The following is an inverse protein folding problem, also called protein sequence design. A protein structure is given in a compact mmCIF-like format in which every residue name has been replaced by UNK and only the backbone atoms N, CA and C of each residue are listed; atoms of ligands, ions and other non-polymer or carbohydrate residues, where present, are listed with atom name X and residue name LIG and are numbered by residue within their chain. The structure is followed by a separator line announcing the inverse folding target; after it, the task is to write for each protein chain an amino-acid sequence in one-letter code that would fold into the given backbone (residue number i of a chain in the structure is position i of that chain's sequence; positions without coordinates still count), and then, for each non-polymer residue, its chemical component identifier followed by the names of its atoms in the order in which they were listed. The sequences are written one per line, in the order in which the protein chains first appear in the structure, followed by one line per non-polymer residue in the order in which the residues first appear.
data_IF_149269990623
#
_entry.id   IF_149269990623
#
_cell.length_a   1.000
_cell.length_b   1.000
_cell.length_c   1.000
_cell.angle_alpha   90.00
_cell.angle_beta   90.00
_cell.angle_gamma   90.00
#
_symmetry.space_group_name_H-M   'P 1'
#
loop_
_entity.id
_entity.type
_entity.pdbx_description
1 polymer ?
#
# COMPACT_ATOMS: atom_id res chain seq x y z
N UNK A 1 -40.70 -4.02 -51.30
CA UNK A 1 -39.57 -4.82 -50.27
C UNK A 1 -38.18 -4.67 -50.04
N UNK A 2 -38.25 -4.37 -48.16
CA UNK A 2 -36.74 -3.55 -48.42
C UNK A 2 -36.41 -4.16 -47.32
N UNK A 3 -35.57 -5.44 -47.56
CA UNK A 3 -34.31 -6.36 -46.84
C UNK A 3 -33.48 -5.43 -45.76
N UNK A 4 -34.21 -5.46 -44.11
CA UNK A 4 -33.20 -4.57 -43.34
C UNK A 4 -32.23 -5.92 -43.33
N UNK A 5 -30.91 -5.52 -43.46
CA UNK A 5 -29.79 -6.77 -43.60
C UNK A 5 -29.84 -6.29 -41.80
N UNK A 6 -30.23 -7.49 -40.82
CA UNK A 6 -29.42 -7.05 -39.44
C UNK A 6 -28.42 -7.85 -39.95
N UNK A 7 -27.19 -7.26 -39.67
CA UNK A 7 -26.02 -7.17 -38.69
C UNK A 7 -25.82 -7.85 -37.55
N UNK A 8 -25.49 -9.21 -37.67
CA UNK A 8 -25.22 -9.91 -36.22
C UNK A 8 -24.50 -8.91 -35.43
N UNK A 9 -25.53 -8.40 -34.46
CA UNK A 9 -24.56 -8.13 -32.72
C UNK A 9 -23.61 -9.28 -32.73
N UNK A 10 -22.66 -8.93 -32.70
CA UNK A 10 -21.65 -9.74 -31.55
C UNK A 10 -21.36 -8.99 -30.91
N UNK A 11 -22.06 -8.72 -29.66
CA UNK A 11 -22.07 -8.22 -28.45
C UNK A 11 -20.10 -8.51 -28.34
N UNK A 12 -19.27 -7.70 -28.64
CA UNK A 12 -17.81 -7.65 -27.98
C UNK A 12 -18.44 -7.96 -26.59
N UNK A 13 -18.05 -9.39 -26.00
CA UNK A 13 -18.00 -9.78 -24.75
C UNK A 13 -17.04 -9.03 -23.89
N UNK A 14 -17.74 -7.47 -22.91
CA UNK A 14 -16.34 -6.59 -22.60
C UNK A 14 -15.77 -7.41 -21.69
N UNK A 15 -14.24 -7.55 -21.35
CA UNK A 15 -13.39 -7.60 -20.70
C UNK A 15 -12.91 -7.24 -19.87
N UNK A 16 -13.27 -7.41 -18.68
CA UNK A 16 -13.11 -6.53 -17.27
C UNK A 16 -11.79 -6.55 -16.62
N UNK A 17 -10.86 -7.39 -17.21
CA UNK A 17 -9.68 -7.41 -17.13
C UNK A 17 -8.75 -6.51 -17.73
N UNK A 18 -9.06 -5.71 -18.95
CA UNK A 18 -8.61 -4.81 -19.28
C UNK A 18 -8.68 -3.37 -18.37
N UNK A 19 -9.03 -3.08 -17.89
CA UNK A 19 -9.57 -1.95 -17.05
C UNK A 19 -8.17 -2.28 -15.87
N UNK A 20 -8.28 -3.29 -16.04
CA UNK A 20 -7.03 -3.52 -14.54
C UNK A 20 -5.62 -3.63 -14.94
N UNK A 21 -5.56 -4.45 -15.75
CA UNK A 21 -4.42 -4.30 -16.80
C UNK A 21 -3.91 -2.93 -17.26
N UNK A 22 -4.30 -1.93 -17.68
CA UNK A 22 -4.33 -0.62 -18.12
C UNK A 22 -3.46 -0.13 -16.41
N UNK A 23 -4.88 -0.26 -15.26
CA UNK A 23 -4.45 0.00 -14.15
C UNK A 23 -3.38 -0.73 -13.55
N UNK A 24 -2.41 -1.50 -14.03
CA UNK A 24 -1.30 -2.20 -13.51
C UNK A 24 0.10 -1.85 -14.30
N UNK A 25 0.00 -1.62 -15.86
CA UNK A 25 0.45 -0.82 -16.33
C UNK A 25 0.94 0.42 -16.13
N UNK A 26 0.09 1.38 -15.52
CA UNK A 26 0.34 2.71 -15.03
C UNK A 26 0.80 2.93 -13.82
N UNK A 27 0.45 2.20 -12.74
CA UNK A 27 0.23 2.25 -11.50
C UNK A 27 1.22 2.28 -10.88
N UNK A 28 2.99 2.77 -11.22
CA UNK A 28 4.55 2.83 -10.91
C UNK A 28 4.32 3.92 -11.66
N UNK A 29 3.97 4.39 -12.90
CA UNK A 29 4.49 5.53 -13.41
C UNK A 29 3.38 7.15 -12.99
N UNK A 30 2.26 6.56 -12.55
CA UNK A 30 1.28 7.67 -12.34
C UNK A 30 1.77 8.64 -11.13
N UNK A 31 2.34 8.24 -10.00
CA UNK A 31 2.95 8.46 -9.03
C UNK A 31 4.07 9.06 -9.33
N UNK A 32 4.80 9.09 -10.63
CA UNK A 32 5.60 9.84 -11.16
C UNK A 32 5.23 11.07 -11.68
N UNK A 33 4.06 10.97 -12.22
CA UNK A 33 3.33 12.32 -13.19
C UNK A 33 2.76 13.19 -11.93
N UNK A 34 2.06 12.60 -10.83
CA UNK A 34 1.60 13.09 -10.23
C UNK A 34 1.19 12.51 -8.59
N UNK A 35 1.43 13.44 -7.43
CA UNK A 35 1.07 12.68 -5.95
C UNK A 35 -0.02 12.25 -5.81
N UNK A 36 -1.33 12.39 -6.12
CA UNK A 36 -2.51 11.62 -6.20
C UNK A 36 -3.08 10.63 -7.32
N UNK A 37 -2.12 10.94 -8.18
CA UNK A 37 -2.74 9.50 -9.58
C UNK A 37 -2.80 8.18 -9.17
N UNK A 38 -2.39 7.97 -7.90
CA UNK A 38 -3.25 6.45 -7.75
C UNK A 38 -4.58 6.53 -7.13
N UNK A 39 -5.14 7.71 -6.84
CA UNK A 39 -7.13 7.45 -6.38
C UNK A 39 -7.03 7.82 -7.56
N UNK A 40 -6.53 8.55 -8.80
CA UNK A 40 -7.63 8.85 -10.09
C UNK A 40 -7.41 7.57 -10.18
N UNK A 41 -6.28 6.80 -10.85
CA UNK A 41 -5.66 5.52 -11.61
C UNK A 41 -6.68 4.36 -11.15
N UNK A 42 -7.07 4.59 -9.57
CA UNK A 42 -7.70 3.31 -8.89
C UNK A 42 -9.11 3.69 -9.23
N UNK A 43 -9.49 4.71 -9.05
CA UNK A 43 -10.85 4.70 -9.57
C UNK A 43 -11.32 4.55 -10.41
N UNK A 44 -10.90 4.53 -11.60
CA UNK A 44 -11.40 4.91 -12.97
C UNK A 44 -11.01 3.34 -13.25
N UNK A 45 -10.60 2.60 -13.41
CA UNK A 45 -10.38 1.37 -12.95
C UNK A 45 -10.93 0.37 -12.58
N UNK A 46 -11.79 0.81 -11.43
CA UNK A 46 -12.77 0.76 -10.33
C UNK A 46 -13.91 0.49 -11.27
N UNK A 47 -14.21 2.43 -11.87
CA UNK A 47 -15.79 2.50 -12.39
C UNK A 47 -15.40 1.78 -13.89
N UNK A 48 -14.70 1.55 -14.72
CA UNK A 48 -14.70 1.21 -15.96
C UNK A 48 -14.94 -0.77 -15.73
N UNK A 49 -14.59 -1.17 -14.60
CA UNK A 49 -14.66 -2.65 -14.36
C UNK A 49 -16.15 -2.82 -13.83
N UNK A 50 -16.79 -2.03 -12.96
CA UNK A 50 -18.06 -2.15 -12.49
C UNK A 50 -19.23 -1.96 -13.48
N UNK A 51 -19.02 -0.68 -14.68
CA UNK A 51 -19.64 -0.42 -15.82
C UNK A 51 -19.27 -1.48 -16.99
N UNK A 52 -18.63 -2.13 -16.99
CA UNK A 52 -18.45 -3.58 -18.04
C UNK A 52 -19.00 -4.40 -17.43
N UNK A 53 -19.17 -5.06 -15.97
CA UNK A 53 -19.38 -6.56 -15.32
C UNK A 53 -21.01 -6.01 -14.55
N UNK A 54 -21.53 -4.81 -14.80
CA UNK A 54 -23.29 -4.17 -14.23
C UNK A 54 -24.09 -5.55 -15.39
N UNK A 55 -23.90 -5.64 -16.23
CA UNK A 55 -24.67 -7.35 -16.14
C UNK A 55 -24.89 -8.28 -16.04
N UNK A 56 -24.20 -8.81 -14.51
CA UNK A 56 -24.21 -10.07 -14.11
C UNK A 56 -24.08 -9.69 -12.64
N UNK A 57 -25.00 -8.98 -11.73
CA UNK A 57 -25.31 -8.23 -10.57
C UNK A 57 -25.36 -9.40 -9.68
N UNK A 58 -26.13 -10.76 -10.10
CA UNK A 58 -26.18 -11.47 -9.19
C UNK A 58 -24.98 -12.39 -8.15
N UNK A 59 -23.97 -12.45 -8.95
CA UNK A 59 -22.75 -13.22 -8.41
C UNK A 59 -22.21 -12.24 -7.70
N UNK A 60 -22.39 -10.87 -7.61
CA UNK A 60 -21.15 -9.90 -6.24
C UNK A 60 -21.77 -9.61 -5.54
N UNK A 61 -23.26 -10.48 -4.41
CA UNK A 61 -23.45 -10.17 -3.44
C UNK A 61 -22.61 -11.44 -2.55
N UNK A 62 -22.57 -12.60 -2.61
CA UNK A 62 -21.76 -13.86 -2.11
C UNK A 62 -20.85 -13.54 -1.45
N UNK A 63 -19.87 -13.11 -2.69
CA UNK A 63 -18.48 -13.07 -2.68
C UNK A 63 -18.30 -11.76 -1.35
N UNK A 64 -18.88 -10.69 -1.61
CA UNK A 64 -18.99 -9.55 -0.63
C UNK A 64 -19.21 -10.07 1.15
N UNK A 65 -20.48 -10.79 0.91
CA UNK A 65 -20.84 -10.99 2.31
C UNK A 65 -19.98 -11.80 3.04
N UNK A 66 -19.78 -13.05 2.39
CA UNK A 66 -18.32 -14.14 3.36
C UNK A 66 -17.20 -13.54 3.11
N UNK A 67 -16.37 -12.03 3.23
CA UNK A 67 -15.86 -11.81 3.33
C UNK A 67 -15.09 -11.36 4.28
N UNK A 68 -14.22 -11.67 5.44
CA UNK A 68 -13.74 -11.68 6.74
C UNK A 68 -12.95 -10.01 6.28
N UNK A 69 -12.48 -10.16 5.50
CA UNK A 69 -11.33 -8.98 5.48
C UNK A 69 -12.63 -7.36 5.09
N UNK A 70 -13.58 -7.99 4.49
CA UNK A 70 -14.13 -6.39 4.43
C UNK A 70 -15.22 -6.01 5.47
N UNK A 71 -15.37 -7.13 6.59
CA UNK A 71 -16.25 -6.92 7.52
C UNK A 71 -15.34 -6.10 8.36
N UNK A 72 -13.79 -6.50 9.30
CA UNK A 72 -13.21 -5.74 9.61
C UNK A 72 -13.03 -4.55 8.96
N UNK A 73 -12.95 -4.41 7.59
CA UNK A 73 -12.63 -3.03 7.16
C UNK A 73 -13.54 -1.84 7.35
N UNK A 74 -14.98 -2.45 7.39
CA UNK A 74 -16.30 -2.26 7.71
C UNK A 74 -16.46 -1.39 9.15
N UNK A 75 -16.19 -2.32 10.05
CA UNK A 75 -16.08 -1.97 11.64
C UNK A 75 -14.43 -0.85 11.42
N UNK A 76 -13.53 -1.01 10.38
CA UNK A 76 -12.40 0.08 10.46
C UNK A 76 -12.75 1.29 10.03
N UNK A 77 -13.74 1.11 9.48
CA UNK A 77 -14.61 2.63 8.96
C UNK A 77 -15.37 3.40 9.55
N UNK A 78 -16.19 2.63 10.28
CA UNK A 78 -17.39 2.78 11.46
C UNK A 78 -16.69 3.13 12.52
N UNK A 79 -15.52 2.88 12.64
CA UNK A 79 -14.57 3.16 14.25
C UNK A 79 -14.14 4.91 13.79
N UNK A 80 -13.82 5.03 12.39
CA UNK A 80 -13.10 6.08 12.34
C UNK A 80 -13.96 7.13 11.79
N UNK A 81 -15.46 7.00 11.57
CA UNK A 81 -16.53 8.04 11.34
C UNK A 81 -16.92 8.27 13.04
N UNK A 82 -16.97 7.23 14.09
CA UNK A 82 -17.34 7.57 15.43
C UNK A 82 -16.85 7.82 16.16
N UNK A 83 -15.13 8.17 15.77
CA UNK A 83 -13.96 9.05 16.12
C UNK A 83 -14.28 10.29 16.36
N UNK A 84 -15.25 10.44 14.94
CA UNK A 84 -15.38 11.96 14.66
C UNK A 84 -15.78 12.69 15.78
N UNK A 85 -16.57 12.04 16.75
CA UNK A 85 -17.48 13.20 17.72
C UNK A 85 -16.75 13.35 18.88
N UNK A 86 -15.35 12.70 18.89
CA UNK A 86 -14.40 13.22 19.64
C UNK A 86 -13.16 13.98 19.22
N UNK A 87 -12.93 13.99 17.87
CA UNK A 87 -11.78 14.30 17.34
C UNK A 87 -11.63 15.79 17.39
N UNK A 88 -10.28 15.83 17.37
CA UNK A 88 -9.86 17.71 17.78
C UNK A 88 -10.19 18.56 16.72
N UNK A 89 -9.90 18.03 15.30
CA UNK A 89 -10.76 18.62 14.29
C UNK A 89 -11.63 17.51 13.68
N UNK A 90 -13.27 17.80 14.03
CA UNK A 90 -14.23 17.21 13.65
C UNK A 90 -14.84 17.13 12.03
N UNK A 91 -14.08 18.50 11.35
CA UNK A 91 -14.26 18.72 9.82
C UNK A 91 -13.06 17.59 9.06
N UNK A 92 -12.11 17.87 9.32
CA UNK A 92 -10.96 17.21 9.21
C UNK A 92 -11.40 15.83 9.22
N UNK A 93 -12.01 15.26 10.39
CA UNK A 93 -12.30 13.52 10.61
C UNK A 93 -12.92 13.30 9.72
N UNK A 94 -13.87 14.01 9.65
CA UNK A 94 -15.22 13.40 8.82
C UNK A 94 -14.76 13.57 7.33
N UNK A 95 -14.17 14.51 6.46
CA UNK A 95 -13.43 14.60 5.56
C UNK A 95 -12.89 13.48 5.33
N UNK A 96 -11.58 12.95 6.15
CA UNK A 96 -10.62 11.30 6.13
C UNK A 96 -11.85 10.55 5.98
N UNK A 97 -12.65 10.16 6.97
CA UNK A 97 -13.77 9.06 7.39
C UNK A 97 -14.49 8.44 5.72
N UNK A 98 -15.01 9.72 4.95
CA UNK A 98 -15.51 10.18 3.96
C UNK A 98 -14.56 9.16 2.83
N UNK A 99 -13.42 10.09 2.40
CA UNK A 99 -12.32 9.37 1.78
C UNK A 99 -12.27 7.74 2.00
N UNK A 100 -11.51 7.52 3.35
CA UNK A 100 -11.95 6.01 3.51
C UNK A 100 -13.19 5.04 3.13
N UNK A 101 -14.12 5.61 3.32
CA UNK A 101 -15.56 5.02 2.94
C UNK A 101 -15.62 4.98 1.11
N UNK A 102 -15.01 5.97 0.88
CA UNK A 102 -15.16 6.17 -0.85
C UNK A 102 -13.68 5.00 -1.37
N UNK A 103 -12.97 4.90 -0.64
CA UNK A 103 -11.83 3.92 -1.19
C UNK A 103 -11.90 2.53 -0.72
N UNK A 104 -13.05 2.17 0.33
CA UNK A 104 -13.75 0.96 1.26
C UNK A 104 -14.27 0.52 -0.42
N UNK A 105 -15.37 1.55 -0.60
CA UNK A 105 -16.78 1.05 -1.64
C UNK A 105 -16.35 1.22 -2.93
N UNK A 106 -15.12 1.58 -3.34
CA UNK A 106 -14.35 1.32 -4.88
C UNK A 106 -13.67 -0.37 -5.03
N UNK A 107 -12.96 -0.43 -3.71
CA UNK A 107 -12.34 -1.73 -3.74
C UNK A 107 -13.19 -3.04 -3.14
N UNK A 108 -14.71 -2.61 -2.58
CA UNK A 108 -15.34 -3.32 -2.37
C UNK A 108 -16.42 -4.12 -4.04
N UNK A 109 -16.75 -3.00 -4.59
CA UNK A 109 -16.79 -3.21 -6.28
C UNK A 109 -16.03 -4.08 -7.57
N UNK A 110 -14.49 -3.29 -6.73
CA UNK A 110 -13.91 -4.32 -7.92
C UNK A 110 -13.60 -5.94 -7.45
N UNK A 111 -12.83 -6.38 -6.07
CA UNK A 111 -12.79 -7.51 -5.76
C UNK A 111 -14.09 -8.55 -6.10
N UNK A 112 -15.13 -8.36 -6.17
CA UNK A 112 -15.83 -9.86 -7.55
C UNK A 112 -15.50 -10.18 -7.90
N UNK A 113 -15.39 -8.91 -8.78
CA UNK A 113 -14.81 -9.06 -10.76
C UNK A 113 -13.67 -9.79 -10.60
N UNK A 114 -12.76 -9.55 -9.64
CA UNK A 114 -10.83 -9.67 -9.83
C UNK A 114 -11.28 -11.56 -9.13
N UNK A 115 -12.60 -12.13 -8.50
CA UNK A 115 -12.19 -13.47 -8.18
C UNK A 115 -12.89 -13.90 -9.21
N UNK A 116 -13.61 -13.66 -10.31
CA UNK A 116 -13.80 -14.37 -11.66
C UNK A 116 -13.66 -14.07 -12.68
N UNK A 117 -12.36 -13.34 -12.95
CA UNK A 117 -11.54 -13.05 -14.24
C UNK A 117 -10.86 -14.55 -14.64
N UNK A 118 -11.07 -14.94 -15.99
CA UNK A 118 -10.25 -15.99 -16.99
C UNK A 118 -9.21 -15.79 -16.49
N UNK A 119 -8.60 -17.33 -16.96
CA UNK A 119 -6.94 -17.35 -17.44
C UNK A 119 -6.68 -16.61 -18.08
N UNK A 120 -7.51 -15.94 -18.90
CA UNK A 120 -7.17 -15.36 -20.27
C UNK A 120 -6.73 -13.73 -19.43
N UNK A 121 -7.73 -13.18 -19.27
CA UNK A 121 -7.84 -11.89 -18.13
C UNK A 121 -6.70 -11.66 -17.05
N UNK A 122 -6.60 -13.08 -16.40
CA UNK A 122 -5.20 -12.77 -15.43
C UNK A 122 -4.08 -12.94 -16.12
N UNK A 123 -3.54 -13.16 -17.11
CA UNK A 123 -2.59 -13.00 -17.54
C UNK A 123 -2.37 -12.18 -18.42
N UNK A 124 -3.81 -11.22 -18.68
CA UNK A 124 -3.34 -9.98 -19.09
C UNK A 124 -2.89 -8.94 -18.07
N UNK A 125 -3.74 -9.20 -17.08
CA UNK A 125 -3.63 -7.99 -16.00
C UNK A 125 -1.99 -8.38 -15.27
N UNK A 126 -1.66 -9.77 -15.47
CA UNK A 126 0.11 -10.04 -15.16
C UNK A 126 0.88 -9.25 -15.97
N UNK A 127 0.51 -9.33 -17.47
CA UNK A 127 1.31 -8.91 -18.54
C UNK A 127 1.60 -6.95 -18.44
N UNK A 128 0.13 -6.23 -17.81
CA UNK A 128 0.08 -5.12 -17.46
C UNK A 128 0.89 -5.14 -16.40
N UNK A 129 1.10 -5.59 -15.12
CA UNK A 129 2.15 -5.70 -14.25
C UNK A 129 3.54 -5.75 -14.68
N UNK A 130 3.47 -6.22 -15.33
CA UNK A 130 5.37 -6.63 -15.90
C UNK A 130 5.77 -5.44 -16.67
N UNK A 131 5.12 -5.40 -17.52
CA UNK A 131 5.53 -3.97 -18.49
C UNK A 131 5.07 -2.93 -17.41
N UNK A 132 3.92 -2.28 -16.75
CA UNK A 132 4.31 -1.60 -15.22
C UNK A 132 5.77 -1.14 -15.17
N UNK A 133 6.13 -2.27 -14.54
CA UNK A 133 7.47 -2.61 -13.93
C UNK A 133 8.48 -1.83 -14.44
N UNK A 134 8.25 -2.73 -15.86
CA UNK A 134 9.56 -2.16 -17.05
C UNK A 134 9.45 -0.56 -16.94
N UNK A 135 8.39 -0.09 -17.37
CA UNK A 135 8.11 1.20 -17.85
C UNK A 135 8.42 2.14 -16.29
N UNK A 136 8.42 1.83 -15.88
CA UNK A 136 8.59 2.27 -14.12
C UNK A 136 10.22 1.92 -13.88
N UNK A 137 10.71 1.46 -13.84
CA UNK A 137 12.08 1.12 -14.10
C UNK A 137 12.98 2.15 -14.72
N UNK A 138 12.45 2.00 -16.24
CA UNK A 138 12.83 2.86 -17.16
C UNK A 138 12.70 3.94 -16.46
N UNK A 139 11.37 5.10 -16.25
CA UNK A 139 11.18 6.00 -16.29
C UNK A 139 11.75 6.73 -14.45
N UNK A 140 11.94 5.66 -13.93
CA UNK A 140 12.83 6.78 -12.75
C UNK A 140 14.42 6.40 -12.83
N UNK A 141 14.70 5.28 -13.66
CA UNK A 141 16.23 5.68 -13.95
C UNK A 141 16.43 6.71 -15.18
N UNK A 142 15.74 7.35 -15.30
CA UNK A 142 15.72 8.33 -16.12
C UNK A 142 15.97 9.68 -15.01
N UNK A 143 15.11 9.91 -14.53
CA UNK A 143 14.79 10.88 -13.55
C UNK A 143 16.11 10.79 -12.25
N UNK A 144 16.03 9.69 -12.24
CA UNK A 144 17.11 9.77 -11.00
C UNK A 144 18.65 9.37 -10.79
N UNK A 145 18.87 8.85 -12.00
CA UNK A 145 20.58 9.23 -13.05
C UNK A 145 20.40 10.44 -13.28
N UNK A 146 19.51 10.85 -14.57
CA UNK A 146 19.57 12.08 -15.71
C UNK A 146 19.25 13.10 -15.42
N UNK A 147 19.26 13.35 -13.88
CA UNK A 147 19.11 15.33 -13.00
C UNK A 147 17.74 15.37 -13.17
N UNK A 148 17.12 14.18 -13.27
CA UNK A 148 15.21 14.68 -13.13
C UNK A 148 14.56 15.29 -14.35
N UNK A 149 15.13 15.26 -15.41
CA UNK A 149 14.39 15.70 -16.51
C UNK A 149 12.74 15.97 -16.79
N UNK A 150 12.54 14.83 -16.32
CA UNK A 150 10.90 14.48 -15.94
C UNK A 150 9.72 15.42 -15.09
N UNK A 151 10.81 15.45 -14.03
CA UNK A 151 10.09 16.11 -13.06
C UNK A 151 10.52 17.70 -12.94
N UNK A 152 11.24 18.01 -14.28
CA UNK A 152 12.25 19.60 -14.26
C UNK A 152 10.60 20.16 -15.69
N UNK A 153 10.61 19.12 -16.60
CA UNK A 153 9.47 19.25 -17.50
C UNK A 153 8.13 18.89 -16.78
N UNK A 154 7.99 18.57 -15.80
CA UNK A 154 6.84 18.76 -14.61
C UNK A 154 6.37 19.90 -14.64
N UNK A 155 7.37 20.57 -14.00
CA UNK A 155 7.43 21.50 -12.60
C UNK A 155 7.73 22.55 -14.04
N UNK A 156 7.28 22.92 -15.38
CA UNK A 156 7.83 24.37 -15.98
C UNK A 156 9.15 24.52 -16.15
N UNK A 157 9.89 23.51 -16.01
CA UNK A 157 11.00 23.90 -16.30
C UNK A 157 12.54 23.77 -15.37
N UNK A 158 11.84 23.62 -13.93
CA UNK A 158 12.66 23.62 -12.52
C UNK A 158 13.83 23.42 -12.54
N UNK A 159 15.27 24.02 -12.69
CA UNK A 159 16.31 23.03 -13.04
C UNK A 159 16.85 22.30 -11.77
N UNK A 160 16.04 22.49 -10.41
CA UNK A 160 16.52 21.48 -9.62
C UNK A 160 15.22 20.99 -8.44
N UNK A 161 14.31 19.92 -9.33
CA UNK A 161 13.38 19.33 -8.12
C UNK A 161 13.54 18.45 -7.29
N UNK A 162 13.10 18.85 -6.24
CA UNK A 162 13.57 18.13 -5.09
C UNK A 162 13.20 16.08 -5.72
N UNK A 163 14.34 15.63 -4.86
CA UNK A 163 14.92 14.18 -5.00
C UNK A 163 13.01 13.64 -4.51
N UNK A 164 12.91 13.75 -3.40
CA UNK A 164 11.94 13.38 -2.60
C UNK A 164 10.29 13.57 -3.21
N UNK A 165 10.53 13.64 -4.49
CA UNK A 165 9.25 13.89 -5.45
C UNK A 165 8.89 12.22 -5.88
N UNK A 166 10.44 11.41 -6.03
CA UNK A 166 10.26 9.93 -6.51
C UNK A 166 9.94 9.02 -5.56
N UNK A 167 9.77 9.41 -3.84
CA UNK A 167 9.90 8.51 -2.56
C UNK A 167 8.61 7.47 -2.94
N UNK A 168 7.51 8.82 -3.62
CA UNK A 168 5.92 7.55 -3.67
C UNK A 168 6.13 6.81 -4.75
N UNK A 169 6.88 7.09 -5.88
CA UNK A 169 7.50 6.09 -7.30
C UNK A 169 7.74 5.14 -6.92
N UNK A 170 9.06 5.54 -5.97
CA UNK A 170 9.89 4.54 -5.53
C UNK A 170 9.27 3.19 -4.66
N UNK A 171 8.42 3.61 -3.55
CA UNK A 171 7.82 2.63 -2.66
C UNK A 171 6.64 2.09 -3.61
N UNK A 172 6.49 2.60 -4.43
CA UNK A 172 5.60 1.96 -5.26
C UNK A 172 5.52 1.13 -6.12
N UNK A 173 6.95 0.89 -6.62
CA UNK A 173 7.58 -0.29 -7.81
C UNK A 173 8.31 -0.87 -6.81
N UNK A 174 8.47 -0.73 -5.83
CA UNK A 174 8.69 -1.78 -4.65
C UNK A 174 7.36 -2.41 -3.74
N UNK A 175 6.60 -2.28 -4.14
CA UNK A 175 5.58 -2.87 -3.80
C UNK A 175 4.87 -3.73 -5.02
N UNK A 176 5.00 -3.07 -6.17
CA UNK A 176 4.24 -3.41 -7.53
C UNK A 176 5.14 -4.87 -8.27
N UNK A 177 6.48 -4.86 -7.69
CA UNK A 177 7.67 -5.76 -8.85
C UNK A 177 6.82 -7.27 -8.10
N UNK A 178 6.32 -7.12 -6.67
CA UNK A 178 5.40 -8.45 -6.21
C UNK A 178 4.48 -9.30 -7.20
N UNK A 179 3.99 -8.84 -7.51
CA UNK A 179 2.82 -9.54 -8.32
C UNK A 179 2.87 -9.40 -9.60
N UNK A 180 4.14 -8.87 -10.42
CA UNK A 180 4.68 -8.91 -11.73
C UNK A 180 5.69 -10.37 -11.49
N UNK A 181 6.38 -10.20 -10.82
CA UNK A 181 7.54 -11.43 -10.45
C UNK A 181 6.51 -12.78 -10.50
N UNK A 182 5.55 -12.81 -9.53
CA UNK A 182 4.73 -13.85 -9.37
C UNK A 182 3.46 -14.08 -10.71
N UNK A 183 3.73 -13.42 -11.69
CA UNK A 183 3.13 -13.66 -12.90
C UNK A 183 4.21 -14.54 -13.39
N UNK A 184 5.02 -13.67 -13.78
CA UNK A 184 6.55 -14.97 -14.27
C UNK A 184 6.86 -15.81 -13.78
N UNK A 185 6.66 -16.15 -12.39
CA UNK A 185 6.48 -17.13 -11.53
C UNK A 185 5.95 -18.57 -12.34
N UNK A 186 4.45 -18.07 -12.22
CA UNK A 186 3.41 -18.81 -12.58
C UNK A 186 3.59 -19.43 -14.41
N UNK A 187 3.95 -18.23 -15.14
CA UNK A 187 4.21 -18.96 -16.36
C UNK A 187 5.86 -19.83 -16.78
N UNK A 188 6.26 -20.43 -15.67
CA UNK A 188 6.95 -20.97 -15.33
C UNK A 188 8.88 -20.14 -15.63
N UNK A 189 8.22 -18.93 -16.06
CA UNK A 189 9.85 -17.96 -16.57
C UNK A 189 10.54 -17.52 -14.89
N UNK A 190 11.42 -18.57 -14.24
CA UNK A 190 11.53 -17.74 -13.13
C UNK A 190 13.14 -17.06 -12.44
N UNK A 191 14.15 -17.31 -14.13
CA UNK A 191 15.08 -16.70 -13.59
C UNK A 191 14.60 -14.60 -14.36
N UNK A 192 13.81 -14.87 -15.21
CA UNK A 192 12.63 -13.90 -15.82
C UNK A 192 12.38 -12.96 -14.33
N UNK A 193 11.84 -13.66 -13.69
CA UNK A 193 11.12 -13.04 -11.94
C UNK A 193 12.09 -12.47 -11.31
N UNK A 194 13.22 -13.41 -11.19
CA UNK A 194 14.58 -12.95 -10.06
C UNK A 194 15.29 -11.86 -10.98
N UNK A 195 15.45 -11.92 -12.17
CA UNK A 195 15.98 -10.87 -12.80
C UNK A 195 15.11 -9.29 -12.31
N UNK A 196 13.80 -9.08 -12.58
CA UNK A 196 12.75 -8.24 -12.53
C UNK A 196 13.16 -7.61 -11.28
N UNK A 197 13.58 -8.53 -10.08
CA UNK A 197 13.53 -8.03 -8.89
C UNK A 197 15.20 -7.28 -8.96
N UNK A 198 15.81 -8.24 -9.12
CA UNK A 198 17.02 -7.51 -9.31
C UNK A 198 17.21 -6.48 -10.11
N UNK A 199 16.68 -5.89 -11.49
CA UNK A 199 16.38 -5.11 -12.11
C UNK A 199 15.96 -3.81 -10.89
N UNK A 200 15.07 -3.81 -10.06
CA UNK A 200 13.85 -3.11 -9.04
C UNK A 200 15.01 -2.91 -8.07
N UNK A 201 15.58 -3.81 -7.58
CA UNK A 201 16.52 -2.98 -7.14
C UNK A 201 17.80 -2.51 -7.11
N UNK A 202 18.58 -2.71 -8.42
CA UNK A 202 19.19 -1.79 -8.83
C UNK A 202 18.96 -0.36 -9.50
N UNK A 203 17.83 -0.28 -9.31
CA UNK A 203 17.11 1.02 -9.36
C UNK A 203 16.56 1.87 -8.11
N UNK A 204 15.93 1.14 -6.83
CA UNK A 204 15.69 1.77 -6.12
C UNK A 204 16.79 2.05 -5.39
N UNK A 205 17.43 1.10 -4.71
CA UNK A 205 18.64 0.88 -3.81
C UNK A 205 19.46 2.27 -4.04
N UNK A 206 20.07 2.80 -5.14
CA UNK A 206 20.80 3.94 -5.30
C UNK A 206 20.07 5.47 -4.96
N UNK A 207 18.63 5.25 -4.77
CA UNK A 207 17.91 6.96 -5.09
C UNK A 207 17.73 7.57 -3.28
N UNK A 208 18.58 6.73 -2.67
CA UNK A 208 18.37 7.20 -1.43
C UNK A 208 16.55 7.50 -1.02
N UNK A 209 15.84 6.07 -1.37
CA UNK A 209 14.67 6.32 -0.78
C UNK A 209 14.53 5.54 0.70
N UNK A 210 14.67 5.67 2.00
CA UNK A 210 14.94 4.72 2.90
C UNK A 210 13.51 3.60 2.85
N UNK A 211 12.80 4.33 2.44
CA UNK A 211 11.53 3.28 2.84
C UNK A 211 11.10 2.68 1.54
N UNK A 212 11.73 2.97 0.76
CA UNK A 212 11.38 2.19 -0.37
C UNK A 212 12.73 0.85 -0.77
N UNK A 213 14.10 1.04 -0.09
CA UNK A 213 14.90 0.08 0.25
C UNK A 213 14.73 -0.56 1.67
N UNK A 214 13.93 0.35 2.49
CA UNK A 214 13.31 -0.82 3.33
C UNK A 214 12.77 -1.98 3.33
N UNK A 215 11.65 -1.71 2.26
CA UNK A 215 10.12 -2.32 2.05
C UNK A 215 11.00 -3.20 1.08
N UNK A 216 11.54 -3.69 0.24
CA UNK A 216 12.03 -4.20 -0.88
C UNK A 216 13.32 -4.93 -0.05
N UNK A 217 13.78 -4.52 0.79
CA UNK A 217 14.87 -5.64 1.32
C UNK A 217 13.78 -6.62 2.60
N UNK A 218 13.11 -5.75 3.09
CA UNK A 218 12.20 -6.77 4.46
C UNK A 218 11.27 -7.74 3.46
N UNK A 219 10.92 -7.54 2.52
CA UNK A 219 9.89 -8.34 1.23
C UNK A 219 11.17 -9.38 0.50
N UNK A 220 12.24 -8.88 0.69
CA UNK A 220 12.90 -10.39 -0.35
C UNK A 220 13.49 -11.07 0.82
N UNK A 221 13.74 -10.65 2.01
CA UNK A 221 13.97 -11.67 3.50
C UNK A 221 12.78 -12.23 3.67
N UNK A 222 11.67 -11.77 3.81
CA UNK A 222 10.61 -12.31 3.70
C UNK A 222 10.07 -13.23 2.78
N UNK A 223 10.31 -13.37 1.75
CA UNK A 223 10.17 -14.03 0.36
C UNK A 223 10.86 -15.32 1.01
N UNK A 224 12.51 -15.40 0.77
CA UNK A 224 13.70 -15.58 0.95
C UNK A 224 13.10 -17.11 2.38
N UNK A 225 13.05 -16.79 3.69
CA UNK A 225 11.79 -17.62 4.30
C UNK A 225 11.06 -18.09 4.35
N UNK A 226 10.03 -17.49 3.26
CA UNK A 226 8.58 -18.12 3.19
C UNK A 226 8.86 -19.62 1.78
N UNK A 227 9.84 -19.42 1.38
CA UNK A 227 10.74 -20.41 0.43
C UNK A 227 11.22 -21.18 1.29
N UNK A 228 11.89 -20.99 2.50
CA UNK A 228 12.59 -22.24 3.08
C UNK A 228 12.17 -22.71 4.02
N UNK A 229 10.87 -21.85 5.06
CA UNK A 229 10.41 -22.32 6.14
C UNK A 229 8.84 -22.91 5.77
N UNK A 230 7.83 -22.13 4.70
CA UNK A 230 6.80 -22.74 3.88
C UNK A 230 5.78 -21.47 4.71
N UNK A 231 4.85 -21.89 5.62
CA UNK A 231 3.82 -21.87 6.31
C UNK A 231 4.30 -21.11 7.78
N UNK A 232 5.31 -21.40 8.10
CA UNK A 232 5.82 -21.33 9.27
C UNK A 232 6.83 -19.45 9.00
N UNK A 233 7.15 -19.70 7.87
CA UNK A 233 7.55 -17.54 7.80
C UNK A 233 6.22 -16.67 7.86
N UNK A 234 4.77 -17.28 7.29
CA UNK A 234 3.80 -16.75 7.33
C UNK A 234 3.54 -16.31 8.76
N UNK A 235 2.94 -17.37 9.43
CA UNK A 235 3.49 -16.76 10.88
C UNK A 235 4.24 -16.18 11.58
N UNK A 236 5.35 -16.42 11.87
CA UNK A 236 6.50 -15.49 12.22
C UNK A 236 6.44 -14.04 12.04
N UNK A 237 6.44 -13.66 10.02
CA UNK A 237 6.60 -12.42 9.94
C UNK A 237 5.27 -11.74 10.20
N UNK A 238 3.86 -12.39 10.42
CA UNK A 238 2.33 -11.84 11.07
C UNK A 238 2.73 -11.30 12.49
N UNK A 239 2.97 -12.82 13.10
CA UNK A 239 3.73 -12.40 14.61
C UNK A 239 4.67 -11.17 15.37
N UNK A 240 5.61 -11.06 14.34
CA UNK A 240 6.42 -10.09 13.97
C UNK A 240 6.02 -8.80 14.18
N UNK A 241 4.80 -8.29 13.58
CA UNK A 241 4.60 -6.95 12.73
C UNK A 241 3.73 -7.08 14.03
N UNK A 242 2.93 -7.42 14.52
CA UNK A 242 1.99 -7.65 15.97
C UNK A 242 3.08 -6.88 17.22
N UNK A 243 3.62 -8.14 17.42
CA UNK A 243 4.78 -8.16 18.29
C UNK A 243 5.47 -6.14 18.28
N UNK A 244 5.41 -6.23 17.11
CA UNK A 244 6.20 -4.83 16.82
C UNK A 244 5.71 -3.93 17.25
N UNK A 245 4.59 -3.93 16.56
CA UNK A 245 3.35 -2.96 16.82
C UNK A 245 3.02 -2.36 18.38
N UNK A 246 3.28 -3.74 19.04
CA UNK A 246 2.46 -4.00 20.53
C UNK A 246 3.69 -3.36 21.59
N UNK A 247 4.83 -3.39 21.00
CA UNK A 247 6.40 -3.18 21.88
C UNK A 247 6.85 -2.15 21.44
N UNK A 248 6.47 -1.23 20.11
CA UNK A 248 6.92 0.25 19.94
C UNK A 248 6.49 1.10 21.08
N UNK A 249 5.07 1.06 21.62
CA UNK A 249 5.84 2.13 22.78
C UNK A 249 6.17 1.95 23.69
N UNK A 250 7.47 0.72 24.36
CA UNK A 250 7.89 0.49 25.24
C UNK A 250 9.44 0.90 24.64
N UNK A 251 9.83 0.70 23.34
CA UNK A 251 10.92 0.65 22.84
C UNK A 251 11.48 2.52 21.99
N UNK A 252 10.46 2.69 21.65
CA UNK A 252 10.75 4.36 21.23
C UNK A 252 11.34 5.38 22.16
N UNK A 253 11.61 4.94 23.87
CA UNK A 253 11.98 6.12 24.55
C UNK A 253 13.94 5.15 24.61
N UNK A 254 13.96 4.09 24.82
CA UNK A 254 15.57 3.70 25.16
C UNK A 254 15.89 3.41 23.95
N UNK A 255 15.06 3.80 22.57
CA UNK A 255 16.22 3.85 21.19
C UNK A 255 16.59 4.97 21.30
N UNK A 256 15.53 6.05 21.32
CA UNK A 256 15.94 7.53 21.11
C UNK A 256 17.24 7.67 22.08
N UNK A 257 17.25 7.57 23.32
CA UNK A 257 17.96 7.61 24.24
C UNK A 257 19.90 7.12 23.97
N UNK A 258 19.91 5.72 23.66
CA UNK A 258 20.61 4.98 23.32
C UNK A 258 21.39 5.46 21.74
N UNK A 259 20.43 5.91 20.49
CA UNK A 259 20.72 6.86 19.57
C UNK A 259 21.01 8.02 19.82
N UNK A 260 20.60 8.69 20.60
CA UNK A 260 21.31 10.49 20.76
C UNK A 260 22.49 10.29 21.29
N UNK A 261 22.91 8.92 22.22
CA UNK A 261 24.51 9.08 22.47
C UNK A 261 25.22 8.35 21.82
N UNK A 262 25.17 7.40 20.52
CA UNK A 262 25.81 6.91 19.82
C UNK A 262 26.27 7.05 18.49
N UNK A 263 24.83 7.90 18.11
CA UNK A 263 24.64 8.37 16.14
C UNK A 263 24.98 9.48 16.29
N UNK A 264 25.96 10.48 15.57
CA UNK A 264 25.94 10.93 14.84
C UNK A 264 24.33 11.90 14.34
N UNK A 265 24.14 13.05 14.77
CA UNK A 265 22.66 13.49 14.72
C UNK A 265 22.35 14.09 13.34
N UNK A 266 23.70 15.02 12.69
CA UNK A 266 23.86 15.30 11.08
C UNK A 266 23.77 14.35 10.65
N UNK A 267 24.49 12.98 10.35
CA UNK A 267 24.07 11.85 9.48
C UNK A 267 23.37 10.93 9.38
N UNK A 268 22.04 11.28 10.80
CA UNK A 268 21.34 10.93 10.73
C UNK A 268 20.14 11.33 11.43
N UNK A 269 19.85 12.67 10.49
CA UNK A 269 19.04 13.22 11.49
C UNK A 269 17.58 13.47 11.19
N UNK A 270 17.35 12.23 9.86
CA UNK A 270 15.63 11.88 9.51
C UNK A 270 15.21 10.79 10.50
N UNK A 271 16.00 9.90 10.89
CA UNK A 271 15.80 8.73 12.11
C UNK A 271 15.56 9.66 13.63
N UNK A 272 16.42 10.77 13.97
CA UNK A 272 16.96 11.07 14.79
C UNK A 272 14.91 12.31 15.25
N UNK A 273 14.97 13.06 14.37
CA UNK A 273 13.40 13.28 14.00
C UNK A 273 12.10 12.55 14.06
N UNK A 274 12.29 11.26 13.60
CA UNK A 274 11.00 10.54 14.02
C UNK A 274 11.40 9.82 15.35
N UNK A 275 12.19 9.65 15.93
CA UNK A 275 12.61 9.39 17.36
C UNK A 275 11.90 10.48 18.49
N UNK A 276 11.95 11.72 17.83
CA UNK A 276 11.40 12.95 19.20
C UNK A 276 10.06 13.04 18.80
N UNK A 277 9.37 12.76 17.08
CA UNK A 277 8.00 12.60 17.19
C UNK A 277 7.64 11.51 17.62
N UNK A 278 7.72 10.57 17.75
CA UNK A 278 7.47 8.85 18.50
C UNK A 278 7.41 9.07 20.19
N UNK A 279 8.31 9.74 20.63
CA UNK A 279 8.51 10.47 22.20
C UNK A 279 7.09 11.02 22.15
N UNK A 280 7.02 12.42 21.51
CA UNK A 280 5.87 13.34 21.78
C UNK A 280 4.66 11.97 21.24
N UNK A 281 4.51 11.77 20.52
CA UNK A 281 3.12 11.26 20.21
C UNK A 281 2.87 9.98 21.27
N UNK A 282 3.40 9.58 21.72
CA UNK A 282 3.56 8.43 23.55
C UNK A 282 2.95 9.33 24.29
N UNK A 283 3.66 10.36 24.73
CA UNK A 283 3.38 11.20 25.50
C UNK A 283 1.49 11.45 25.75
N UNK A 284 1.40 12.27 24.90
CA UNK A 284 -0.38 12.19 23.76
C UNK A 284 -0.99 10.84 23.96
N UNK A 285 -0.60 9.75 23.39
CA UNK A 285 -1.31 8.40 23.64
C UNK A 285 -1.56 8.30 25.00
N UNK A 286 -0.72 8.57 26.16
CA UNK A 286 -0.87 8.19 27.73
C UNK A 286 -1.84 9.36 28.21
N UNK A 287 -2.56 10.11 28.07
CA UNK A 287 -3.71 11.22 28.04
C UNK A 287 -4.97 10.51 27.42
N UNK A 288 -4.82 9.95 26.62
CA UNK A 288 -6.25 9.53 26.09
C UNK A 288 -6.16 8.06 25.80
N UNK A 289 -5.63 7.07 26.66
CA UNK A 289 -5.00 5.47 26.15
C UNK A 289 -6.05 4.74 25.48
N UNK A 290 -7.23 5.16 25.67
CA UNK A 290 -8.45 4.00 25.49
C UNK A 290 -9.25 4.27 23.92
N UNK A 291 -9.88 5.59 23.52
CA UNK A 291 -10.32 6.01 22.61
C UNK A 291 -9.38 6.74 21.57
N UNK A 292 -8.31 7.11 22.43
CA UNK A 292 -7.48 8.35 21.12
C UNK A 292 -8.04 9.41 21.39
N UNK A 293 -7.16 10.30 20.13
CA UNK A 293 -7.82 11.96 20.35
C UNK A 293 -8.76 11.93 18.72
N UNK A 294 -9.37 11.16 18.78
CA UNK A 294 -9.91 11.18 17.34
C UNK A 294 -9.30 10.94 15.88
N UNK A 295 -9.79 10.55 14.57
CA UNK A 295 -9.40 10.85 13.39
C UNK A 295 -8.43 12.21 13.17
N UNK A 296 -7.15 12.07 12.42
CA UNK A 296 -6.69 13.03 11.86
C UNK A 296 -6.09 13.74 12.94
N UNK A 297 -6.46 13.38 14.01
CA UNK A 297 -6.00 14.01 15.48
C UNK A 297 -4.29 14.41 15.31
N UNK A 298 -3.73 13.49 14.69
CA UNK A 298 -1.98 13.88 14.49
C UNK A 298 -1.45 15.44 13.51
N UNK A 299 -2.49 15.81 12.32
CA UNK A 299 -2.44 17.28 12.25
C UNK A 299 -3.69 18.76 13.09
N UNK A 300 -3.80 17.85 13.76
CA UNK A 300 -4.63 18.81 14.48
C UNK A 300 -3.77 19.37 15.96
N UNK A 301 -3.08 18.22 16.03
CA UNK A 301 -2.60 18.10 17.26
C UNK A 301 -1.26 19.08 18.16
N UNK A 302 -1.86 20.50 19.30
CA UNK A 302 -0.99 21.31 19.34
C UNK A 302 0.12 20.74 19.68
N UNK A 303 0.94 21.69 19.73
CA UNK A 303 2.91 21.23 20.27
C UNK A 303 3.07 21.10 21.82
N UNK A 304 2.70 21.53 22.43
CA UNK A 304 2.31 21.74 23.75
C UNK A 304 3.74 21.94 24.17
N UNK A 305 4.45 22.69 23.75
CA UNK A 305 5.66 23.93 23.89
C UNK A 305 6.92 22.23 23.39
N UNK A 306 6.38 21.28 22.79
CA UNK A 306 7.78 20.17 22.53
C UNK A 306 8.35 20.89 20.96
N UNK A 307 9.19 21.12 21.19
CA UNK A 307 10.02 21.81 19.27
C UNK A 307 11.60 20.55 19.50
N UNK A 308 11.80 20.35 18.93
CA UNK A 308 13.31 19.32 17.87
C UNK A 308 14.30 20.92 17.67
N UNK A 309 13.92 22.04 16.91
CA UNK A 309 14.82 23.13 16.76
C UNK A 309 13.90 24.39 17.18
N UNK A 310 14.18 25.65 16.99
CA UNK A 310 13.67 26.72 17.37
C UNK A 310 12.89 27.17 16.26
N UNK A 311 12.15 27.52 16.32
CA UNK A 311 10.97 28.24 15.13
C UNK A 311 10.14 26.79 14.43
N UNK A 312 10.65 25.66 15.01
CA UNK A 312 9.72 24.80 14.09
C UNK A 312 8.20 24.87 14.44
N UNK A 313 7.42 24.97 13.10
CA UNK A 313 5.56 25.39 13.32
C UNK A 313 4.88 23.92 14.12
N UNK A 314 5.55 22.92 13.93
CA UNK A 314 4.63 21.47 14.46
C UNK A 314 5.51 20.61 15.03
N UNK A 315 5.54 19.84 16.22
CA UNK A 315 6.09 18.77 16.29
C UNK A 315 5.77 17.66 15.46
N UNK A 316 4.60 17.18 14.54
CA UNK A 316 3.95 16.21 13.76
C UNK A 316 3.73 17.02 12.46
N UNK A 317 4.25 17.15 11.71
CA UNK A 317 4.38 17.99 10.44
C UNK A 317 2.76 17.44 9.74
N UNK A 318 2.70 16.35 9.10
CA UNK A 318 1.82 15.96 9.09
C UNK A 318 1.02 14.39 9.34
N UNK A 319 1.61 13.92 9.91
CA UNK A 319 1.39 12.89 10.38
C UNK A 319 2.96 11.81 11.36
N UNK A 320 3.22 11.09 11.89
CA UNK A 320 4.13 10.62 12.71
C UNK A 320 5.17 9.79 12.30
N UNK A 321 4.91 9.75 10.96
CA UNK A 321 5.84 8.07 10.50
C UNK A 321 5.82 7.08 10.95
N UNK A 322 5.08 6.58 11.34
CA UNK A 322 4.31 5.15 11.84
C UNK A 322 3.09 5.46 11.76
N UNK A 323 2.44 4.69 10.86
CA UNK A 323 0.97 3.97 11.07
C UNK A 323 0.29 3.34 12.11
N UNK A 324 1.05 2.54 12.82
CA UNK A 324 0.77 1.98 13.93
C UNK A 324 0.69 2.96 14.90
N UNK A 325 1.87 3.82 15.30
CA UNK A 325 1.30 5.06 16.69
C UNK A 325 0.35 5.71 16.29
N UNK A 326 0.28 6.30 14.99
CA UNK A 326 -0.71 6.97 14.58
C UNK A 326 -2.28 6.30 14.96
N UNK A 327 -2.16 5.15 14.54
CA UNK A 327 -3.62 4.46 14.45
C UNK A 327 -4.14 4.79 15.69
N UNK A 328 -2.63 4.53 16.43
CA UNK A 328 -3.29 4.10 18.00
C UNK A 328 -2.84 5.73 18.52
N UNK A 329 -2.32 6.26 18.74
CA UNK A 329 -2.68 7.92 18.74
C UNK A 329 -4.33 8.45 18.66
N UNK A 330 -4.63 7.58 17.33
CA UNK A 330 -6.19 8.53 16.87
C UNK A 330 -7.13 7.67 17.30
N UNK A 331 -7.24 6.71 16.84
CA UNK A 331 -8.29 5.42 17.48
C UNK A 331 -8.31 4.76 18.23
N UNK A 332 -6.61 5.09 19.57
CA UNK A 332 -6.47 4.10 20.07
C UNK A 332 -6.33 2.89 20.17
N UNK A 333 -6.45 1.60 21.58
CA UNK A 333 -6.19 0.33 21.39
C UNK A 333 -7.05 -0.52 20.21
N UNK A 334 -8.40 -0.20 20.19
CA UNK A 334 -9.55 -0.85 19.12
C UNK A 334 -8.91 -0.51 17.58
N UNK A 335 -8.17 0.88 17.49
CA UNK A 335 -8.44 1.01 16.20
C UNK A 335 -7.34 0.15 15.43
N UNK A 336 -5.92 0.05 16.39
CA UNK A 336 -4.74 -0.38 16.57
C UNK A 336 -5.14 -2.41 16.04
N UNK A 337 -5.89 -2.86 17.14
CA UNK A 337 -6.25 -3.98 16.76
C UNK A 337 -7.18 -4.33 15.75
N UNK A 338 -8.15 -3.46 15.54
CA UNK A 338 -8.64 -3.73 13.40
C UNK A 338 -7.70 -3.79 12.38
N UNK A 339 -6.44 -2.63 12.19
CA UNK A 339 -5.76 -2.42 11.23
C UNK A 339 -4.89 -4.13 11.54
N UNK A 340 -4.22 -4.39 12.82
CA UNK A 340 -3.86 -5.85 13.03
C UNK A 340 -4.30 -6.88 12.24
N UNK A 341 -5.79 -6.95 13.17
CA UNK A 341 -6.56 -7.96 11.82
C UNK A 341 -6.60 -7.99 10.62
N UNK A 342 -7.08 -6.42 10.24
CA UNK A 342 -7.07 -6.67 8.63
C UNK A 342 -5.90 -6.87 7.92
N UNK A 343 -4.36 -6.80 8.52
CA UNK A 343 -3.05 -7.30 7.87
C UNK A 343 -2.87 -8.78 8.09
N UNK A 344 -3.25 -9.88 8.84
CA UNK A 344 -3.21 -10.66 9.60
C UNK A 344 -4.09 -12.05 8.55
N UNK A 345 -5.42 -11.43 7.92
CA UNK A 345 -6.07 -11.57 7.11
C UNK A 345 -5.48 -12.58 5.56
N UNK A 346 -4.98 -11.70 4.91
CA UNK A 346 -4.29 -11.97 3.88
C UNK A 346 -3.26 -12.93 3.85
N UNK A 347 -2.82 -12.90 5.26
CA UNK A 347 -1.40 -13.92 5.60
C UNK A 347 -1.91 -15.69 5.55
N UNK A 348 -3.28 -15.50 6.21
CA UNK A 348 -4.05 -17.17 6.36
C UNK A 348 -4.80 -17.08 5.66
N UNK A 349 -4.96 -16.38 4.21
CA UNK A 349 -5.60 -17.02 2.76
C UNK A 349 -4.09 -17.42 2.30
N UNK A 350 -3.29 -16.84 2.12
CA UNK A 350 -1.89 -16.94 1.82
C UNK A 350 -1.01 -18.78 2.48
N UNK A 351 -1.97 -19.20 3.57
CA UNK A 351 -1.39 -20.36 3.86
C UNK A 351 -1.73 -21.49 2.81
N UNK A 352 -3.39 -21.12 2.37
CA UNK A 352 -3.91 -22.20 1.18
C UNK A 352 -2.88 -22.38 -0.62
N UNK A 353 -2.08 -21.63 -0.74
CA UNK A 353 -1.19 -21.07 -1.68
C UNK A 353 -0.71 -22.26 -2.14
N UNK A 354 0.03 -22.39 -2.78
CA UNK A 354 1.03 -23.00 -3.14
C UNK A 354 2.26 -22.47 -2.57
N UNK A 355 3.16 -23.29 -2.94
CA UNK A 355 4.73 -22.73 -1.91
C UNK A 355 5.78 -21.74 -2.94
N UNK A 356 5.61 -21.46 -4.18
CA UNK A 356 5.56 -20.93 -5.22
C UNK A 356 4.95 -19.71 -4.91
N UNK A 357 3.68 -19.66 -4.64
CA UNK A 357 2.56 -18.43 -4.83
C UNK A 357 3.09 -17.70 -3.11
N UNK A 358 3.10 -18.50 -1.87
CA UNK A 358 2.96 -18.22 -0.58
C UNK A 358 4.67 -16.95 -0.58
N UNK A 359 5.85 -17.68 -1.20
CA UNK A 359 7.12 -16.74 -1.24
C UNK A 359 6.58 -15.10 -2.06
N UNK A 360 6.19 -15.14 -3.13
CA UNK A 360 5.80 -13.50 -3.44
C UNK A 360 4.84 -13.21 -2.88
N UNK A 361 3.70 -13.41 -1.98
CA UNK A 361 2.97 -12.96 -1.21
C UNK A 361 3.27 -12.26 -0.11
N UNK A 362 3.99 -13.84 0.74
CA UNK A 362 5.09 -12.92 1.84
C UNK A 362 6.17 -12.19 1.27
N UNK A 363 6.88 -11.77 0.84
CA UNK A 363 7.75 -10.62 -0.01
C UNK A 363 6.68 -9.34 0.35
N UNK A 364 5.13 -9.16 -0.98
CA UNK A 364 4.54 -8.19 -0.86
C UNK A 364 4.23 -7.92 0.60
N UNK A 365 3.58 -8.40 1.24
CA UNK A 365 2.78 -8.47 2.73
C UNK A 365 3.96 -7.72 3.73
N UNK A 366 5.44 -8.32 3.32
CA UNK A 366 6.20 -7.98 4.72
C UNK A 366 6.86 -6.18 4.05
N UNK A 367 7.16 -6.34 2.31
CA UNK A 367 7.54 -5.15 2.20
C UNK A 367 6.05 -3.62 2.11
N UNK A 368 4.91 -4.47 2.12
CA UNK A 368 4.09 -3.21 2.60
C UNK A 368 4.09 -2.80 4.04
N UNK A 369 4.32 -3.38 4.92
CA UNK A 369 4.33 -4.02 6.62
C UNK A 369 5.53 -2.88 6.57
N UNK A 370 6.53 -3.14 6.53
CA UNK A 370 7.78 -2.36 6.48
C UNK A 370 7.69 -1.04 6.17
N UNK A 371 7.00 -0.60 5.02
CA UNK A 371 6.97 0.49 4.63
C UNK A 371 5.76 1.79 5.38
N UNK A 372 5.12 0.94 6.19
CA UNK A 372 4.20 1.54 6.99
C UNK A 372 4.84 2.39 8.42
N UNK A 373 6.03 1.95 8.71
CA UNK A 373 6.53 2.32 9.80
C UNK A 373 7.75 3.34 9.61
N UNK A 374 8.70 3.58 8.42
CA UNK A 374 9.24 4.97 8.52
C UNK A 374 8.48 5.73 7.24
N UNK A 375 7.34 5.32 6.76
CA UNK A 375 6.91 6.05 5.67
C UNK A 375 5.87 6.98 5.92
N UNK A 376 4.50 6.35 5.26
CA UNK A 376 3.38 7.20 5.21
C UNK A 376 2.11 7.34 6.31
N UNK A 377 1.47 8.22 6.30
CA UNK A 377 0.12 8.62 7.54
C UNK A 377 -0.68 7.39 6.66
N UNK A 378 -1.50 6.89 8.14
CA UNK A 378 -2.75 5.59 7.67
C UNK A 378 -3.42 6.55 7.42
N UNK A 379 -3.74 7.44 7.03
CA UNK A 379 -5.38 8.27 6.39
C UNK A 379 -4.61 8.84 5.24
N UNK A 380 -3.06 8.96 4.55
CA UNK A 380 -2.84 9.13 3.10
C UNK A 380 -3.42 8.49 2.10
N UNK A 381 -4.30 9.25 1.42
CA UNK A 381 -5.26 8.14 0.10
C UNK A 381 -4.42 7.49 -0.77
N UNK A 382 -3.45 8.28 -1.43
CA UNK A 382 -2.80 7.84 -2.20
C UNK A 382 -1.92 6.65 -1.76
N UNK A 383 -1.47 6.54 -0.42
CA UNK A 383 -0.76 5.06 -0.03
C UNK A 383 -2.40 4.18 0.07
N UNK A 384 -3.11 4.26 0.88
CA UNK A 384 -4.24 3.48 0.90
C UNK A 384 -4.56 2.99 -0.86
N UNK A 385 -4.51 4.01 -1.87
CA UNK A 385 -5.43 3.21 -2.73
C UNK A 385 -4.02 1.96 -3.51
N UNK A 386 -2.60 2.66 -2.99
CA UNK A 386 -1.87 1.57 -3.65
C UNK A 386 -1.80 0.69 -3.19
N UNK A 387 -2.03 0.23 -1.83
CA UNK A 387 -2.28 -1.23 -1.26
C UNK A 387 -3.13 -1.80 -1.44
N UNK A 388 -4.38 -1.03 -1.83
CA UNK A 388 -5.71 -1.15 -1.98
C UNK A 388 -5.48 -2.08 -3.38
N UNK A 389 -4.67 -1.02 -4.71
CA UNK A 389 -4.76 -1.41 -5.81
C UNK A 389 -3.90 -2.55 -5.81
N UNK A 390 -2.73 -3.16 -4.81
CA UNK A 390 -1.79 -3.98 -4.56
C UNK A 390 -2.67 -5.45 -4.61
N UNK A 391 -3.47 -4.97 -3.85
CA UNK A 391 -4.10 -6.15 -2.88
C UNK A 391 -5.25 -6.80 -4.17
N UNK A 392 -5.78 -5.91 -5.17
CA UNK A 392 -6.59 -5.92 -6.28
C UNK A 392 -5.94 -6.78 -7.23
N UNK A 393 -4.63 -6.37 -7.61
CA UNK A 393 -3.80 -6.73 -8.71
C UNK A 393 -3.19 -8.68 -8.20
N UNK A 394 -2.55 -8.46 -7.29
CA UNK A 394 -2.68 -9.85 -6.35
C UNK A 394 -3.46 -10.63 -6.60
N UNK A 395 -4.77 -10.74 -6.77
CA UNK A 395 -5.53 -11.39 -6.42
C UNK A 395 -6.44 -11.72 -8.08
N UNK A 396 -5.73 -10.84 -8.96
CA UNK A 396 -6.54 -10.50 -10.37
C UNK A 396 -4.96 -11.16 -10.71
N UNK A 397 -3.58 -11.53 -10.56
CA UNK A 397 -2.83 -12.41 -10.67
C UNK A 397 -3.08 -13.56 -10.87
N UNK A 398 -3.34 -14.08 -9.60
CA UNK A 398 -3.21 -15.96 -8.72
C UNK A 398 -4.23 -16.77 -9.53
N UNK A 399 -3.31 -17.22 -9.85
CA UNK A 399 -4.09 -18.19 -10.80
C UNK A 399 -4.22 -19.58 -9.32
N UNK A 400 -5.55 -19.90 -9.18
CA UNK A 400 -5.63 -21.08 -8.62
C UNK A 400 -5.14 -22.49 -8.64
N UNK A 401 -4.21 -23.16 -8.38
CA UNK A 401 -3.79 -24.37 -8.54
C UNK A 401 -5.87 -25.00 -8.67
N UNK A 402 -5.57 -25.81 -9.23
CA UNK A 402 -7.16 -26.95 -9.91
C UNK A 402 -6.25 -28.14 -9.01
N UNK A 403 -6.88 -28.31 -8.40
CA UNK A 403 -7.23 -29.38 -7.37
C UNK A 403 -6.90 -30.46 -8.17
N UNK A 404 -5.46 -30.90 -8.08
CA UNK A 404 -4.83 -32.52 -8.73
C UNK A 404 -5.80 -33.20 -8.24
N UNK A 405 -7.19 -33.29 -8.43
CA UNK A 405 -7.94 -34.72 -8.20
C UNK A 405 -7.46 -36.13 -8.34
#
# INVERSE_FOLDING_TARGET
MTAVLLLPKTAVKANPGIPLAVFAGLAVLVPILSQRGQVVALSLAALATVILHLRDRRALWPALRDSRFLRVAVAYVAWCLLSATWALDRQMALVQAGQLLGALLAFTLVLPVVTELTSRERRLVGMGCVGGILIGVLTLAIDGYGGMPLQSLLRHGDPHPPVHMLNKALVTISLMVWPAALHLWQLGRRACAALLLCIVVAVVVPQESSTATLALSVGIVAALLARLTGRFALWAIGLSVVAGALATPYLVEPVRQWFTVHMDLSSWWSAHHRLYIWSFVLERMSERPWLGWGLEASRAMPDFGWAIWPGQDRMIPLHPHNEFLQVWLELGPFGLALILIALIVPLRVAMSYSWGQRMFVAGAWAATTAAMVPGYGAGQTWWLFTVMGLALLYRAVLIPEEDDA
#
